data_IF_041928838842
#
_entry.id   IF_041928838842
#
_cell.length_a   1.000
_cell.length_b   1.000
_cell.length_c   1.000
_cell.angle_alpha   90.00
_cell.angle_beta   90.00
_cell.angle_gamma   90.00
#
_symmetry.space_group_name_H-M   'P 1'
#
loop_
_entity.id
_entity.type
_entity.pdbx_description
1 polymer ?
#
# COMPACT_ATOMS: atom_id res chain seq x y z
N UNK A 1 4.56 -13.76 -0.87
CA UNK A 1 3.90 -12.91 -0.25
C UNK A 1 2.62 -14.28 -0.39
N UNK A 2 1.72 -14.84 1.16
CA UNK A 2 0.75 -15.53 1.33
C UNK A 2 -0.49 -14.54 1.41
N UNK A 3 -1.53 -14.77 0.25
CA UNK A 3 -2.60 -13.79 0.85
C UNK A 3 -3.89 -14.81 0.58
N UNK A 4 -5.05 -14.36 1.02
CA UNK A 4 -5.76 -14.95 0.96
C UNK A 4 -5.99 -16.86 0.18
N UNK A 5 -5.21 -18.05 0.72
CA UNK A 5 -5.07 -19.31 -0.23
C UNK A 5 -3.97 -18.91 -1.17
N UNK A 6 -3.54 -17.77 -1.71
CA UNK A 6 -2.86 -18.22 -2.39
C UNK A 6 -1.27 -17.74 -2.01
N UNK A 7 -0.05 -18.39 -2.63
CA UNK A 7 0.86 -17.84 -2.49
C UNK A 7 1.19 -17.25 -4.06
N UNK A 8 1.68 -15.78 -3.66
CA UNK A 8 2.89 -14.96 -4.97
C UNK A 8 3.60 -15.37 -4.50
N UNK A 9 4.68 -15.72 -5.48
CA UNK A 9 6.60 -16.08 -5.72
C UNK A 9 7.47 -14.71 -5.58
N UNK A 10 8.32 -14.44 -4.83
CA UNK A 10 8.72 -13.19 -4.44
C UNK A 10 9.37 -12.35 -5.75
N UNK A 11 9.64 -13.27 -6.83
CA UNK A 11 10.18 -12.76 -8.22
C UNK A 11 9.08 -12.31 -9.06
N UNK A 12 8.03 -12.82 -8.80
CA UNK A 12 6.84 -12.71 -9.46
C UNK A 12 6.40 -11.15 -9.17
N UNK A 13 6.26 -11.39 -7.40
CA UNK A 13 5.60 -9.87 -7.23
C UNK A 13 6.51 -8.42 -7.46
N UNK A 14 7.89 -9.01 -7.68
CA UNK A 14 8.94 -7.45 -7.59
C UNK A 14 8.66 -7.66 -9.12
N UNK A 15 8.47 -8.56 -10.22
CA UNK A 15 8.25 -8.33 -11.68
C UNK A 15 6.79 -7.31 -11.53
N UNK A 16 5.97 -7.85 -11.36
CA UNK A 16 4.71 -7.07 -11.26
C UNK A 16 4.77 -5.19 -10.90
N UNK A 17 5.23 -5.58 -10.24
CA UNK A 17 5.32 -4.04 -9.00
C UNK A 17 6.46 -2.83 -10.04
N UNK A 18 7.49 -3.65 -10.30
CA UNK A 18 8.70 -3.07 -11.31
C UNK A 18 7.63 -2.81 -12.68
N UNK A 19 6.77 -3.27 -13.54
CA UNK A 19 5.91 -3.16 -14.43
C UNK A 19 5.07 -2.16 -14.73
N UNK A 20 4.05 -2.15 -12.73
CA UNK A 20 3.23 -1.16 -12.14
C UNK A 20 3.92 0.38 -12.49
N UNK A 21 5.33 0.33 -11.73
CA UNK A 21 5.82 1.49 -11.50
C UNK A 21 6.62 2.09 -12.51
N UNK A 22 6.87 1.19 -13.64
CA UNK A 22 7.44 1.64 -15.28
C UNK A 22 5.87 2.43 -15.95
N UNK A 23 4.49 1.47 -15.51
CA UNK A 23 3.44 2.16 -16.34
C UNK A 23 3.03 3.42 -15.96
N UNK A 24 3.17 3.61 -14.35
CA UNK A 24 3.04 5.09 -13.47
C UNK A 24 3.35 5.77 -13.85
N UNK A 25 4.67 6.01 -13.85
CA UNK A 25 5.88 6.98 -13.74
C UNK A 25 6.55 7.37 -14.77
N UNK A 26 6.08 6.51 -15.64
CA UNK A 26 6.86 6.52 -16.76
C UNK A 26 8.39 6.41 -17.23
N UNK A 27 8.63 5.36 -16.24
CA UNK A 27 10.24 5.19 -15.73
C UNK A 27 10.45 3.84 -16.62
N UNK A 28 11.05 4.24 -17.83
CA UNK A 28 11.41 2.61 -18.80
C UNK A 28 12.44 2.23 -17.83
N UNK A 29 12.91 2.30 -17.10
CA UNK A 29 14.38 1.67 -16.34
C UNK A 29 13.66 1.03 -15.25
N UNK A 30 12.54 1.58 -14.42
CA UNK A 30 11.82 0.77 -13.47
C UNK A 30 12.66 1.34 -12.06
N UNK A 31 13.61 2.35 -12.23
CA UNK A 31 14.46 2.17 -10.98
C UNK A 31 14.33 2.33 -9.47
N UNK A 32 14.99 0.79 -8.65
CA UNK A 32 14.34 0.99 -7.51
C UNK A 32 15.09 0.33 -6.58
N UNK A 33 15.68 1.23 -5.24
CA UNK A 33 16.59 0.92 -4.52
C UNK A 33 17.07 -0.91 -4.52
N UNK A 34 18.01 -1.66 -4.54
CA UNK A 34 18.26 -2.61 -4.05
C UNK A 34 18.05 -3.27 -2.27
N UNK A 35 18.13 -4.04 -1.64
CA UNK A 35 17.91 -3.70 -0.55
C UNK A 35 18.89 -3.82 -0.10
N UNK A 36 20.31 -3.87 -0.50
CA UNK A 36 21.54 -3.43 -0.04
C UNK A 36 21.79 -1.86 0.05
N UNK A 37 21.60 -1.45 -0.95
CA UNK A 37 21.35 0.12 -1.00
C UNK A 37 20.81 0.67 -0.06
N UNK A 38 19.47 0.33 0.15
CA UNK A 38 18.68 0.49 1.54
C UNK A 38 18.80 0.57 2.77
N UNK A 39 19.73 -0.79 3.18
CA UNK A 39 20.61 -1.07 4.37
C UNK A 39 21.29 0.16 4.57
N UNK A 40 22.19 0.13 3.48
CA UNK A 40 23.29 1.61 3.05
C UNK A 40 22.68 2.72 3.63
N UNK A 41 21.58 3.09 3.12
CA UNK A 41 21.09 4.53 3.44
C UNK A 41 20.22 4.85 4.15
N UNK A 42 19.91 3.36 5.14
CA UNK A 42 18.88 3.70 6.69
C UNK A 42 20.61 3.92 7.46
N UNK A 43 21.61 2.99 7.15
CA UNK A 43 22.81 3.28 8.42
C UNK A 43 23.31 4.66 8.06
N UNK A 44 23.81 5.16 6.63
CA UNK A 44 23.91 6.22 6.89
C UNK A 44 23.32 7.34 7.51
N UNK A 45 21.76 7.56 7.65
CA UNK A 45 21.16 8.03 8.01
C UNK A 45 21.06 8.25 9.43
N UNK A 46 21.45 6.99 10.06
CA UNK A 46 21.73 6.73 11.65
C UNK A 46 23.04 7.27 11.92
N UNK A 47 24.09 7.08 11.04
CA UNK A 47 25.37 7.82 11.50
C UNK A 47 25.58 9.34 11.29
N UNK A 48 24.57 10.23 11.08
CA UNK A 48 23.70 11.65 11.06
C UNK A 48 22.61 11.69 12.09
N UNK A 49 22.12 11.29 12.56
CA UNK A 49 21.22 11.00 13.47
C UNK A 49 19.87 11.25 13.11
N UNK A 50 20.19 11.07 11.59
CA UNK A 50 18.42 11.16 10.60
C UNK A 50 17.82 9.59 11.20
N UNK A 51 16.18 10.17 11.69
CA UNK A 51 15.80 8.45 11.25
C UNK A 51 14.65 8.47 9.85
N UNK A 52 14.48 7.07 9.22
CA UNK A 52 14.17 7.31 8.13
C UNK A 52 12.42 6.49 8.49
N UNK A 53 11.55 7.30 8.09
CA UNK A 53 10.42 6.78 8.13
C UNK A 53 9.45 5.95 6.66
N UNK A 54 9.62 5.00 6.42
CA UNK A 54 9.16 4.43 5.21
C UNK A 54 7.28 4.61 5.20
N UNK A 55 7.27 5.03 4.06
CA UNK A 55 5.68 5.05 3.44
C UNK A 55 5.72 4.11 2.61
N UNK A 56 4.25 3.53 2.79
CA UNK A 56 3.39 2.81 1.60
C UNK A 56 1.93 2.90 1.36
N UNK A 57 1.48 4.09 0.23
CA UNK A 57 0.51 4.37 0.73
C UNK A 57 -0.79 2.93 0.01
N UNK A 58 -1.73 2.79 1.18
CA UNK A 58 -3.21 2.03 1.11
C UNK A 58 -4.24 3.12 1.61
N UNK A 59 -5.77 2.55 1.82
CA UNK A 59 -6.07 2.31 -0.19
C UNK A 59 -6.13 2.98 -1.26
N UNK A 60 -5.84 4.31 -1.14
CA UNK A 60 -5.93 5.53 -2.13
C UNK A 60 -4.02 5.62 -2.30
N UNK A 61 -3.91 5.86 -3.64
CA UNK A 61 -2.80 6.30 -4.24
C UNK A 61 -1.44 4.75 -4.39
N UNK A 62 -2.41 3.79 -4.73
CA UNK A 62 -2.08 2.83 -5.22
C UNK A 62 -1.76 2.59 -6.48
N UNK A 63 -1.72 3.29 -7.18
CA UNK A 63 -1.46 3.12 -8.46
C UNK A 63 -0.66 1.88 -9.51
N UNK A 64 0.51 2.11 -9.29
CA UNK A 64 1.42 0.89 -9.60
C UNK A 64 0.89 -0.44 -9.06
N UNK A 65 0.74 -0.29 -7.28
CA UNK A 65 0.05 -1.09 -7.04
C UNK A 65 -1.31 -2.24 -7.42
N UNK A 66 -2.27 -1.52 -8.29
CA UNK A 66 -3.20 -2.21 -8.97
C UNK A 66 -3.14 -2.76 -10.16
N UNK A 67 -1.92 -1.66 -10.66
CA UNK A 67 -1.35 -2.38 -11.63
C UNK A 67 -0.58 -4.07 -11.66
N UNK A 68 0.06 -3.82 -10.80
CA UNK A 68 0.95 -5.14 -10.47
C UNK A 68 -0.02 -6.21 -9.64
N UNK A 69 -1.66 -6.03 -9.08
CA UNK A 69 -2.44 -7.02 -8.63
C UNK A 69 -3.16 -7.69 -9.73
N UNK A 70 -3.06 -6.93 -10.68
CA UNK A 70 -3.86 -7.16 -12.23
C UNK A 70 -3.25 -8.01 -12.95
N UNK A 71 -1.66 -8.04 -12.82
CA UNK A 71 -0.64 -8.88 -13.41
C UNK A 71 -0.59 -10.15 -12.52
N UNK A 72 -0.53 -9.73 -11.33
CA UNK A 72 -0.68 -11.08 -10.28
C UNK A 72 -2.22 -12.07 -10.34
N UNK A 73 -2.58 -11.33 -11.26
CA UNK A 73 -4.26 -12.09 -11.62
C UNK A 73 -4.93 -12.01 -10.77
N UNK A 74 -4.89 -10.70 -9.67
CA UNK A 74 -5.95 -10.39 -9.03
C UNK A 74 -6.94 -9.59 -9.43
N UNK A 75 -8.44 -9.91 -9.95
CA UNK A 75 -9.22 -9.57 -10.48
C UNK A 75 -10.19 -8.46 -10.09
N UNK A 76 -10.15 -7.07 -10.42
CA UNK A 76 -10.85 -6.07 -10.34
C UNK A 76 -10.18 -5.19 -9.05
N UNK A 77 -9.07 -5.16 -8.82
CA UNK A 77 -8.26 -4.54 -7.70
C UNK A 77 -8.98 -3.12 -6.70
N UNK A 78 -9.44 -2.32 -8.26
CA UNK A 78 -9.72 -1.10 -8.57
C UNK A 78 -11.12 -0.66 -7.55
N UNK A 79 -11.33 0.15 -6.87
CA UNK A 79 -12.54 0.37 -6.72
C UNK A 79 -13.53 1.39 -7.86
N UNK A 80 -14.62 1.20 -7.67
CA UNK A 80 -15.42 1.26 -8.81
C UNK A 80 -16.80 2.06 -7.87
N UNK A 81 -16.64 3.79 -8.22
CA UNK A 81 -17.56 4.66 -8.28
C UNK A 81 -17.95 5.48 -9.24
N UNK A 82 -18.95 4.99 -9.88
CA UNK A 82 -19.46 5.08 -11.12
C UNK A 82 -18.69 5.12 -12.28
N UNK A 83 -17.29 5.04 -12.21
CA UNK A 83 -16.49 5.13 -12.86
C UNK A 83 -14.86 4.28 -11.89
N UNK A 84 -14.28 3.43 -13.07
CA UNK A 84 -13.11 2.32 -12.72
C UNK A 84 -12.17 3.33 -11.80
N UNK A 85 -11.53 3.19 -10.26
CA UNK A 85 -10.36 4.42 -10.14
C UNK A 85 -9.24 3.66 -10.49
N UNK A 86 -8.39 4.37 -10.50
CA UNK A 86 -6.96 4.36 -11.39
C UNK A 86 -6.40 4.19 -9.62
N UNK A 87 -6.79 5.15 -8.77
CA UNK A 87 -5.59 5.17 -7.58
C UNK A 87 -5.84 4.36 -6.75
N UNK A 88 -7.11 4.39 -6.61
CA UNK A 88 -7.98 3.31 -5.39
C UNK A 88 -8.34 1.92 -4.80
N UNK A 89 -7.81 1.03 -4.04
CA UNK A 89 -7.90 -0.14 -4.04
C UNK A 89 -9.21 -0.24 -3.44
N UNK A 90 -10.24 -1.17 -4.31
CA UNK A 90 -11.32 -1.49 -3.68
C UNK A 90 -11.11 -2.25 -2.30
N UNK A 91 -12.12 -1.93 -1.44
CA UNK A 91 -12.37 -2.41 0.46
C UNK A 91 -13.05 -3.66 0.37
N UNK A 92 -13.54 -3.75 -0.81
CA UNK A 92 -14.73 -5.05 -1.05
C UNK A 92 -14.02 -6.50 -1.14
N UNK A 93 -12.70 -6.21 -1.97
CA UNK A 93 -12.40 -7.02 -2.86
C UNK A 93 -11.07 -7.57 -1.74
N UNK A 94 -11.53 -8.75 -1.31
CA UNK A 94 -10.85 -9.76 -0.03
C UNK A 94 -9.56 -9.94 -0.57
N UNK A 95 -9.37 -10.03 -1.94
CA UNK A 95 -8.08 -10.63 -2.66
C UNK A 95 -6.99 -9.65 -2.52
N UNK A 96 -7.42 -8.12 -2.90
CA UNK A 96 -6.67 -7.40 -2.85
C UNK A 96 -6.69 -6.59 -1.19
N UNK A 97 -7.41 -7.06 -0.79
CA UNK A 97 -7.30 -6.22 0.73
C UNK A 97 -5.97 -7.54 1.53
N UNK A 98 -5.67 -8.57 1.14
CA UNK A 98 -5.30 -9.53 1.71
C UNK A 98 -4.39 -8.97 1.16
N UNK A 99 -3.78 -9.19 -0.21
CA UNK A 99 -2.44 -9.04 -0.65
C UNK A 99 -1.67 -7.42 -0.17
N UNK A 100 -2.69 -6.64 -0.08
CA UNK A 100 -1.91 -5.89 0.16
C UNK A 100 -1.66 -5.81 1.77
N UNK A 101 -2.34 -6.01 2.69
CA UNK A 101 -2.08 -6.04 3.94
C UNK A 101 -0.75 -6.67 4.25
N UNK A 102 -0.60 -8.17 3.44
CA UNK A 102 0.60 -9.07 3.07
C UNK A 102 1.72 -8.57 2.89
N UNK A 103 2.13 -7.12 1.69
CA UNK A 103 2.84 -6.44 1.34
C UNK A 103 3.30 -5.46 1.84
N UNK A 104 2.35 -5.24 2.69
CA UNK A 104 2.55 -4.01 3.92
C UNK A 104 2.88 -4.86 5.16
N UNK A 105 2.80 -6.00 5.78
CA UNK A 105 3.48 -6.41 6.69
C UNK A 105 4.95 -6.70 6.47
N UNK A 106 5.39 -7.67 5.12
CA UNK A 106 6.68 -7.56 4.44
C UNK A 106 7.42 -6.55 4.84
N UNK A 107 6.84 -4.98 4.10
CA UNK A 107 7.72 -3.88 4.56
C UNK A 107 7.97 -3.48 6.28
N UNK A 108 6.65 -3.48 6.66
CA UNK A 108 7.29 -3.47 8.04
C UNK A 108 7.88 -4.49 9.27
N UNK A 109 7.89 -5.78 8.79
CA UNK A 109 8.80 -6.55 8.90
C UNK A 109 10.31 -6.20 9.02
N UNK A 110 10.20 -5.83 7.54
CA UNK A 110 12.06 -5.34 7.03
C UNK A 110 12.14 -4.12 7.83
N UNK A 111 11.46 -2.95 7.93
CA UNK A 111 11.71 -1.57 8.73
C UNK A 111 11.75 -1.81 10.36
N UNK A 112 11.54 -2.76 10.88
CA UNK A 112 11.26 -3.57 12.09
C UNK A 112 12.45 -2.76 12.98
N UNK A 113 12.75 -2.60 14.37
CA UNK A 113 14.00 -2.23 14.35
C UNK A 113 14.71 -1.53 13.64
N UNK A 114 14.62 -1.19 12.39
CA UNK A 114 15.49 0.45 11.83
C UNK A 114 14.68 1.16 11.84
N UNK A 115 13.81 1.45 11.69
CA UNK A 115 12.72 2.48 12.00
C UNK A 115 12.38 2.50 13.00
N UNK A 116 11.28 3.79 14.13
CA UNK A 116 10.18 3.49 14.66
C UNK A 116 9.16 4.19 14.70
N UNK A 117 8.99 4.71 13.50
CA UNK A 117 7.52 4.78 12.73
C UNK A 117 7.37 3.89 11.30
N UNK A 118 6.43 3.65 11.07
CA UNK A 118 5.69 3.18 9.58
C UNK A 118 4.67 4.14 9.18
N UNK A 119 4.77 4.75 8.02
CA UNK A 119 4.00 5.53 7.65
C UNK A 119 2.64 4.74 6.49
N UNK A 120 1.58 4.09 6.47
CA UNK A 120 1.03 3.25 5.29
C UNK A 120 -0.06 4.29 5.44
N UNK A 121 0.24 5.44 4.48
CA UNK A 121 -0.51 6.65 4.00
C UNK A 121 -2.16 7.06 4.50
N UNK A 122 -2.89 6.71 3.57
CA UNK A 122 -4.66 6.59 4.47
C UNK A 122 -5.03 7.72 3.25
N UNK A 123 -4.19 8.92 3.55
CA UNK A 123 -4.85 9.98 2.45
C UNK A 123 -5.44 9.68 1.03
N UNK A 124 -6.23 10.70 1.02
CA UNK A 124 -7.09 11.12 -0.83
C UNK A 124 -7.90 9.59 -1.16
N UNK A 125 -8.32 9.03 0.37
CA UNK A 125 -8.90 7.57 0.11
C UNK A 125 -11.04 7.74 -0.36
N UNK A 126 -10.93 8.86 -0.43
CA UNK A 126 -12.37 9.70 -0.28
C UNK A 126 -12.85 10.24 -1.55
N UNK A 127 -11.36 10.77 -1.99
CA UNK A 127 -11.96 11.56 -3.40
C UNK A 127 -12.19 11.15 -4.42
N UNK A 128 -11.91 10.17 -5.30
CA UNK A 128 -12.55 9.62 -5.75
C UNK A 128 -14.10 9.33 -5.83
N UNK A 129 -14.41 8.69 -4.84
CA UNK A 129 -16.14 8.68 -4.41
C UNK A 129 -16.62 9.91 -4.30
N UNK A 130 -15.86 10.76 -3.44
CA UNK A 130 -16.57 12.16 -3.74
C UNK A 130 -16.93 13.26 -4.92
N UNK A 131 -15.89 12.53 -5.95
CA UNK A 131 -15.40 13.41 -7.26
C UNK A 131 -16.95 13.00 -8.26
N UNK A 132 -17.00 11.12 -8.06
CA UNK A 132 -18.17 11.00 -8.56
C UNK A 132 -19.47 10.98 -8.44
N UNK A 133 -19.67 10.65 -6.81
CA UNK A 133 -21.16 10.77 -6.14
C UNK A 133 -21.04 11.36 -4.88
N UNK A 134 -20.31 12.42 -4.68
CA UNK A 134 -20.56 12.93 -3.34
C UNK A 134 -20.27 12.53 -2.05
N UNK A 135 -20.66 13.15 -1.09
CA UNK A 135 -20.15 12.47 0.33
C UNK A 135 -21.02 12.09 0.93
N UNK A 136 -22.44 11.86 0.47
CA UNK A 136 -23.58 10.71 0.52
C UNK A 136 -23.23 9.50 0.56
N UNK A 137 -22.59 9.62 -1.28
CA UNK A 137 -22.23 7.97 -1.37
C UNK A 137 -21.49 7.27 0.01
N UNK A 138 -20.26 7.94 0.60
CA UNK A 138 -19.16 7.37 1.84
C UNK A 138 -20.49 7.03 2.79
N UNK A 139 -21.41 7.92 3.26
CA UNK A 139 -22.10 7.41 4.02
C UNK A 139 -23.04 5.97 3.78
N UNK A 140 -23.30 6.27 2.91
CA UNK A 140 -24.65 5.33 2.06
C UNK A 140 -24.38 4.00 2.33
N UNK A 141 -22.87 3.54 1.65
CA UNK A 141 -22.64 2.34 1.56
C UNK A 141 -20.98 2.20 2.59
N UNK A 142 -21.46 2.96 3.47
CA UNK A 142 -20.45 2.82 4.60
C UNK A 142 -18.75 2.54 4.27
N UNK A 143 -18.63 3.55 3.23
CA UNK A 143 -16.93 3.28 3.42
C UNK A 143 -16.14 4.25 4.38
N UNK A 144 -16.78 5.02 5.18
CA UNK A 144 -15.97 5.49 6.04
C UNK A 144 -15.89 4.36 7.02
N UNK A 145 -16.75 3.51 7.57
CA UNK A 145 -16.81 2.50 8.67
C UNK A 145 -15.75 1.20 8.02
N UNK A 146 -15.53 0.68 6.57
CA UNK A 146 -14.80 0.04 5.62
C UNK A 146 -13.37 0.43 5.61
N UNK A 147 -13.21 1.79 5.71
CA UNK A 147 -11.86 2.17 6.00
C UNK A 147 -11.13 3.10 6.95
N UNK A 148 -11.96 3.10 8.25
CA UNK A 148 -11.72 2.83 9.98
C UNK A 148 -11.28 1.67 10.04
N UNK A 149 -11.94 0.57 9.34
CA UNK A 149 -11.64 -0.81 10.00
C UNK A 149 -10.40 -0.96 9.08
N UNK A 150 -10.65 -1.10 7.88
CA UNK A 150 -8.99 -1.08 7.72
C UNK A 150 -7.49 -0.57 8.02
N UNK A 151 -7.80 0.79 8.07
CA UNK A 151 -6.39 1.71 8.33
C UNK A 151 -6.52 1.34 10.04
N UNK A 152 -7.35 0.81 10.54
CA UNK A 152 -7.07 0.53 12.48
C UNK A 152 -6.42 -1.25 12.35
N UNK A 153 -6.57 -1.87 11.52
CA UNK A 153 -5.83 -3.29 10.87
C UNK A 153 -4.41 -3.24 10.72
N UNK A 154 -3.97 -1.87 9.53
CA UNK A 154 -2.94 -1.67 9.22
C UNK A 154 -2.24 -0.96 10.98
N UNK A 155 -2.77 -0.14 11.40
CA UNK A 155 -2.02 0.40 13.07
C UNK A 155 -1.83 -0.92 13.63
N UNK A 156 -2.72 -1.74 14.00
CA UNK A 156 -2.61 -2.91 15.01
C UNK A 156 -1.09 -3.47 14.15
N UNK A 157 -1.08 -3.80 12.94
CA UNK A 157 0.03 -4.26 12.12
C UNK A 157 1.48 -3.89 12.43
N UNK A 158 1.60 -3.01 12.65
CA UNK A 158 2.60 -1.55 13.16
C UNK A 158 2.95 -1.90 14.30
N UNK A 159 1.97 -1.24 15.28
CA UNK A 159 2.25 -2.19 16.49
C UNK A 159 2.70 -3.22 17.03
N UNK A 160 2.18 -4.28 16.59
CA UNK A 160 2.77 -5.70 16.93
C UNK A 160 3.97 -6.02 16.29
N UNK A 161 5.04 -4.93 15.29
CA UNK A 161 6.49 -4.80 15.39
C UNK A 161 6.85 -4.19 15.62
N UNK A 162 6.55 -3.42 17.17
CA UNK A 162 7.01 -2.34 17.98
C UNK A 162 7.36 -1.10 17.15
N UNK A 163 6.50 -0.95 15.84
CA UNK A 163 6.43 0.21 15.00
C UNK A 163 5.25 1.27 15.53
N UNK A 164 5.54 2.92 15.29
CA UNK A 164 4.41 3.56 15.80
C UNK A 164 3.50 3.72 14.18
N UNK A 165 2.27 3.49 14.03
CA UNK A 165 1.47 3.27 13.41
C UNK A 165 1.63 5.02 12.50
N UNK A 166 1.80 5.92 11.49
CA UNK A 166 1.66 6.59 11.19
C UNK A 166 0.79 6.83 9.74
N UNK A 167 -0.41 7.97 9.52
CA UNK A 167 -1.12 7.81 8.73
C UNK A 167 -1.28 9.32 7.79
N UNK A 168 -1.21 9.67 7.22
CA UNK A 168 -2.08 11.12 6.35
C UNK A 168 -3.35 11.19 6.70
N UNK A 169 -3.88 12.31 6.87
CA UNK A 169 -5.04 13.02 7.08
C UNK A 169 -5.89 13.72 6.03
#
# INVERSE_FOLDING_TARGET
>A
IKANGKTYQSDQVKEAITEGTKSYYDDPNGNALSQKEMDELISYAKQKGIGVIPALNSPGHMDALLVAMEKLGIQNPQAYFDNLSKTTMDLENEEAKAFTKALIGKYMDYFAGKSKIFNYGTDEYANDATNAQGWYYLKYYNLYGKFAEYANTLAAMAKERGLQPMAFN
#
